data_IF_155999099537
#
_entry.id   IF_155999099537
#
_cell.length_a   1.000
_cell.length_b   1.000
_cell.length_c   1.000
_cell.angle_alpha   90.00
_cell.angle_beta   90.00
_cell.angle_gamma   90.00
#
_symmetry.space_group_name_H-M   'P 1'
#
loop_
_entity.id
_entity.type
_entity.pdbx_description
1 polymer ?
#
# COMPACT_ATOMS: atom_id res chain seq x y z
N UNK A 1 12.31 -3.71 0.74
CA UNK A 1 11.35 -3.93 2.09
C UNK A 1 12.04 -4.68 3.14
N UNK A 2 11.59 -3.74 4.17
CA UNK A 2 12.20 -4.15 5.54
C UNK A 2 11.36 -4.75 6.46
N UNK A 3 10.07 -4.75 6.33
CA UNK A 3 8.64 -5.33 7.16
C UNK A 3 7.32 -5.21 6.43
N UNK A 4 6.77 -6.32 6.81
CA UNK A 4 5.31 -6.56 6.71
C UNK A 4 4.34 -6.27 7.85
N UNK A 5 3.69 -6.15 8.37
CA UNK A 5 2.66 -6.20 9.79
C UNK A 5 1.38 -5.79 9.19
N UNK A 6 0.27 -6.20 10.05
CA UNK A 6 -1.01 -6.35 9.93
C UNK A 6 -1.55 -6.29 11.90
N UNK A 7 -2.67 -6.06 11.67
CA UNK A 7 -3.40 -5.94 13.18
C UNK A 7 -4.55 -5.31 12.70
N UNK A 8 -5.64 -5.72 12.63
CA UNK A 8 -7.29 -5.76 12.37
C UNK A 8 -7.44 -5.80 10.88
N UNK A 9 -8.09 -4.13 10.48
CA UNK A 9 -7.98 -3.92 9.11
C UNK A 9 -7.04 -3.25 8.90
N UNK A 10 -5.57 -2.85 9.65
CA UNK A 10 -4.60 -2.42 8.74
C UNK A 10 -3.36 -3.07 8.77
N UNK A 11 -2.99 -2.48 7.44
CA UNK A 11 -2.02 -3.05 6.89
C UNK A 11 -0.59 -2.38 6.05
N UNK A 12 0.29 -2.38 6.88
CA UNK A 12 1.58 -1.55 6.31
C UNK A 12 2.61 -2.46 6.02
N UNK A 13 3.11 -2.06 5.19
CA UNK A 13 4.55 -2.29 4.36
C UNK A 13 5.75 -1.45 4.79
N UNK A 14 6.58 -1.78 5.30
CA UNK A 14 7.69 -0.87 5.76
C UNK A 14 8.26 -0.76 4.72
N UNK A 15 9.26 0.53 4.06
CA UNK A 15 10.63 0.60 2.86
C UNK A 15 11.65 0.78 3.46
N UNK A 16 12.35 0.21 2.77
CA UNK A 16 13.88 1.10 3.30
C UNK A 16 13.82 2.34 4.20
N UNK A 17 13.58 2.78 3.05
CA UNK A 17 13.55 4.74 3.45
C UNK A 17 12.30 5.17 2.63
N UNK A 18 11.89 6.52 3.18
CA UNK A 18 10.63 7.02 2.68
C UNK A 18 10.71 7.63 0.89
N UNK A 19 12.75 7.86 0.68
CA UNK A 19 12.03 8.08 -0.77
C UNK A 19 12.12 6.82 -1.78
N UNK A 20 12.02 5.69 -1.36
CA UNK A 20 11.58 3.85 -2.17
C UNK A 20 10.22 3.98 -2.23
N UNK A 21 9.71 5.22 -1.38
CA UNK A 21 7.94 5.45 -1.27
C UNK A 21 7.48 6.50 -2.26
N UNK A 22 8.78 7.38 -2.81
CA UNK A 22 8.58 8.47 -3.57
C UNK A 22 7.77 7.88 -5.46
N UNK A 23 6.17 9.13 -5.36
CA UNK A 23 5.97 8.31 -6.61
C UNK A 23 4.80 7.17 -6.39
N UNK A 24 4.48 7.09 -5.41
CA UNK A 24 3.73 5.40 -4.81
C UNK A 24 2.33 5.73 -5.24
N UNK A 25 1.74 7.16 -5.14
CA UNK A 25 0.74 7.56 -5.21
C UNK A 25 -0.06 7.74 -6.28
N UNK A 26 0.98 8.56 -7.07
CA UNK A 26 0.73 8.32 -8.78
C UNK A 26 0.54 6.69 -9.76
N UNK A 27 1.55 5.93 -8.89
CA UNK A 27 1.43 4.84 -9.24
C UNK A 27 -0.04 3.95 -8.84
N UNK A 28 -0.03 4.37 -7.77
CA UNK A 28 -1.66 3.39 -7.03
C UNK A 28 -2.70 4.14 -7.97
N UNK A 29 -2.86 5.97 -8.22
CA UNK A 29 -4.18 6.26 -8.75
C UNK A 29 -4.41 6.01 -9.85
N UNK A 30 -2.91 5.71 -11.03
CA UNK A 30 -3.04 4.86 -12.33
C UNK A 30 -3.85 3.40 -12.16
N UNK A 31 -3.90 2.62 -11.08
CA UNK A 31 -4.63 1.31 -11.01
C UNK A 31 -5.68 1.38 -10.00
N UNK A 32 -6.29 2.46 -10.07
CA UNK A 32 -7.30 2.62 -9.34
C UNK A 32 -7.59 2.75 -7.91
N UNK A 33 -6.31 2.97 -7.13
CA UNK A 33 -6.29 2.48 -5.81
C UNK A 33 -5.43 3.98 -5.47
N UNK A 34 -6.38 4.35 -4.25
CA UNK A 34 -5.94 5.77 -3.37
C UNK A 34 -4.78 5.15 -2.38
N UNK A 35 -3.44 5.60 -2.55
CA UNK A 35 -2.80 5.49 -1.58
C UNK A 35 -2.08 6.65 -0.96
N UNK A 36 -1.18 7.13 0.00
CA UNK A 36 -0.51 8.01 0.30
C UNK A 36 0.40 7.57 1.46
N UNK A 37 1.95 7.68 1.77
CA UNK A 37 2.51 6.82 2.56
C UNK A 37 2.98 8.01 3.53
N UNK A 38 3.71 7.36 4.57
CA UNK A 38 3.89 8.15 5.69
C UNK A 38 5.44 8.01 5.68
N UNK A 39 6.52 8.88 5.68
CA UNK A 39 7.87 8.58 5.71
C UNK A 39 7.96 7.33 4.55
N UNK A 40 8.94 6.31 5.54
CA UNK A 40 9.00 5.08 4.86
C UNK A 40 8.08 3.89 5.38
N UNK A 41 6.96 4.36 5.49
CA UNK A 41 5.50 3.39 5.94
C UNK A 41 4.67 3.84 4.61
N UNK A 42 4.17 2.60 3.59
CA UNK A 42 2.65 2.48 3.11
C UNK A 42 2.19 1.34 3.61
N UNK A 43 0.88 2.06 3.70
CA UNK A 43 -0.21 1.54 4.54
C UNK A 43 -1.24 1.81 3.95
N UNK A 44 -2.74 0.93 4.58
CA UNK A 44 -3.82 1.00 4.20
C UNK A 44 -4.42 0.48 5.54
N UNK A 45 -5.99 1.02 5.34
CA UNK A 45 -7.01 1.61 6.50
C UNK A 45 -8.08 1.35 5.91
N UNK A 46 -8.63 0.31 5.47
CA UNK A 46 -9.99 -0.06 3.85
C UNK A 46 -10.75 0.37 5.10
N UNK A 47 -12.15 1.16 4.50
CA UNK A 47 -13.56 0.98 5.47
C UNK A 47 -13.86 -0.70 5.71
N UNK A 48 -14.42 -0.87 6.78
CA UNK A 48 -14.92 -1.90 6.88
C UNK A 48 -16.16 -2.39 6.19
N UNK A 49 -16.86 -1.61 5.62
CA UNK A 49 -18.02 -2.37 4.28
C UNK A 49 -17.00 -2.78 3.17
N UNK A 50 -15.78 -2.31 2.46
CA UNK A 50 -14.98 -2.62 1.92
C UNK A 50 -14.76 -4.25 1.69
N UNK A 51 -14.98 -4.29 0.33
CA UNK A 51 -15.68 -5.98 -0.21
C UNK A 51 -14.40 -6.67 -0.05
N UNK A 52 -14.20 -8.04 -0.71
CA UNK A 52 -13.04 -8.94 -0.47
C UNK A 52 -11.96 -8.40 -1.78
N UNK A 53 -13.01 -8.42 -2.91
CA UNK A 53 -12.09 -8.12 -4.50
C UNK A 53 -11.88 -6.86 -4.24
N UNK A 54 -12.37 -5.62 -3.42
CA UNK A 54 -11.31 -4.33 -3.68
C UNK A 54 -10.29 -4.56 -2.22
N UNK A 55 -10.72 -5.13 -1.34
CA UNK A 55 -8.80 -5.21 -0.01
C UNK A 55 -8.06 -6.09 -1.22
N UNK A 56 -8.65 -7.15 -1.91
CA UNK A 56 -7.48 -7.81 -2.84
C UNK A 56 -6.63 -7.13 -4.16
N UNK A 57 -7.91 -6.47 -4.49
CA UNK A 57 -6.92 -4.74 -5.47
C UNK A 57 -5.80 -4.13 -4.90
N UNK A 58 -6.48 -3.17 -3.88
CA UNK A 58 -5.61 -2.52 -2.36
C UNK A 58 -4.16 -2.98 -2.58
N UNK A 59 -4.51 -4.41 -2.25
CA UNK A 59 -3.35 -4.84 -1.40
C UNK A 59 -2.33 -5.32 -2.37
N UNK A 60 -2.94 -5.81 -3.68
CA UNK A 60 -1.96 -5.95 -4.85
C UNK A 60 -1.53 -5.01 -5.33
N UNK A 61 -1.87 -3.82 -5.49
CA UNK A 61 -1.41 -3.21 -5.94
C UNK A 61 -0.23 -2.30 -5.03
N UNK A 62 -0.18 -2.13 -3.95
CA UNK A 62 0.53 -2.01 -2.67
C UNK A 62 2.06 -3.04 -2.95
N UNK A 63 1.52 -4.20 -2.88
CA UNK A 63 2.75 -5.36 -3.83
C UNK A 63 3.73 -5.06 -4.77
N UNK A 64 2.58 -4.86 -5.69
CA UNK A 64 2.81 -4.59 -7.30
C UNK A 64 4.21 -3.07 -7.02
N UNK A 65 3.61 -2.39 -6.38
CA UNK A 65 4.88 -1.29 -6.11
C UNK A 65 6.47 -1.52 -5.81
N UNK A 66 6.37 -3.08 -5.32
CA UNK A 66 7.79 -3.07 -5.00
C UNK A 66 8.33 -4.67 -5.33
N UNK A 67 7.50 -5.07 -6.28
CA UNK A 67 7.38 -6.43 -7.37
C UNK A 67 7.87 -6.04 -8.69
N UNK A 68 7.43 -4.87 -9.26
CA UNK A 68 6.74 -4.43 -10.67
C UNK A 68 7.69 -3.09 -10.94
N UNK A 69 8.84 -2.35 -9.74
CA UNK A 69 10.01 -1.68 -10.23
C UNK A 69 11.35 -1.93 -9.84
#
# INVERSE_FOLDING_TARGET
MADVRVLGATAVIEAQSAEALKGVGDFARERGVWLRPIGRWLYTMPAYITSEAEIAQITSVMKAWFLEQ
#
